data_IF_997177413759
#
_entry.id   IF_997177413759
#
_cell.length_a   1.000
_cell.length_b   1.000
_cell.length_c   1.000
_cell.angle_alpha   90.00
_cell.angle_beta   90.00
_cell.angle_gamma   90.00
#
_symmetry.space_group_name_H-M   'P 1'
#
loop_
_entity.id
_entity.type
_entity.pdbx_description
1 polymer ?
#
# COMPACT_ATOMS: atom_id res chain seq x y z
N UNK A 1 -19.23 52.30 -16.88
CA UNK A 1 -18.99 51.50 -15.14
C UNK A 1 -19.13 50.42 -15.67
N UNK A 2 -17.45 49.85 -15.96
CA UNK A 2 -16.47 48.36 -16.07
C UNK A 2 -15.17 48.84 -15.54
N UNK A 3 -15.06 49.36 -14.21
CA UNK A 3 -13.76 49.32 -13.89
C UNK A 3 -13.73 48.35 -11.89
N UNK A 4 -15.04 48.21 -11.66
CA UNK A 4 -14.91 47.33 -10.23
C UNK A 4 -14.34 45.88 -10.40
N UNK A 5 -14.97 45.13 -11.45
CA UNK A 5 -13.99 43.57 -11.56
C UNK A 5 -12.50 44.25 -11.88
N UNK A 6 -11.91 44.47 -11.93
CA UNK A 6 -10.28 44.77 -11.92
C UNK A 6 -10.02 44.55 -10.42
N UNK A 7 -10.32 45.90 -10.26
CA UNK A 7 -9.92 45.62 -8.54
C UNK A 7 -10.31 44.60 -7.99
N UNK A 8 -11.42 43.78 -7.72
CA UNK A 8 -11.84 42.81 -7.12
C UNK A 8 -11.08 41.54 -7.48
N UNK A 9 -10.44 41.16 -8.62
CA UNK A 9 -9.69 40.64 -9.15
C UNK A 9 -8.08 40.59 -8.58
N UNK A 10 -7.53 41.66 -8.20
CA UNK A 10 -6.85 42.05 -7.75
C UNK A 10 -6.70 41.75 -5.92
N UNK A 11 -7.77 42.13 -5.32
CA UNK A 11 -7.83 41.93 -4.13
C UNK A 11 -7.96 40.41 -3.37
N UNK A 12 -8.56 39.54 -4.88
CA UNK A 12 -8.58 38.04 -4.88
C UNK A 12 -7.32 37.53 -5.04
N UNK A 13 -6.72 37.68 -5.62
CA UNK A 13 -4.85 37.33 -6.00
C UNK A 13 -4.30 37.95 -4.81
N UNK A 14 -4.06 38.98 -4.36
CA UNK A 14 -3.39 39.71 -3.23
C UNK A 14 -3.79 38.66 -1.48
N UNK A 15 -5.21 38.98 -1.89
CA UNK A 15 -5.98 37.68 -0.52
C UNK A 15 -5.24 36.16 -0.64
N UNK A 16 -5.34 35.89 -1.94
CA UNK A 16 -4.62 34.42 -2.05
C UNK A 16 -3.11 34.38 -1.90
N UNK A 17 -2.44 35.18 -2.18
CA UNK A 17 -1.07 35.43 -2.14
C UNK A 17 -0.49 35.45 -0.63
N UNK A 18 -1.15 36.16 0.07
CA UNK A 18 -1.27 36.41 1.27
C UNK A 18 -1.19 34.27 2.42
N UNK A 19 -2.53 33.90 1.94
CA UNK A 19 -2.46 32.36 2.63
C UNK A 19 -1.32 31.79 2.09
N UNK A 20 -1.04 31.82 0.71
CA UNK A 20 -0.10 30.90 1.06
C UNK A 20 0.98 31.02 1.28
N UNK A 21 1.80 32.19 1.79
CA UNK A 21 2.99 33.13 2.59
C UNK A 21 2.38 32.97 4.13
N UNK A 22 0.93 32.72 4.55
CA UNK A 22 0.73 31.85 5.99
C UNK A 22 0.90 30.72 5.99
N UNK A 23 0.74 29.83 5.38
CA UNK A 23 0.92 28.37 5.08
C UNK A 23 2.13 27.91 5.34
N UNK A 24 2.96 28.67 4.08
CA UNK A 24 4.64 28.65 4.20
C UNK A 24 4.85 28.78 5.13
N UNK A 25 4.55 30.32 5.91
CA UNK A 25 5.03 30.52 7.47
C UNK A 25 5.31 29.64 8.21
N UNK A 26 4.05 29.14 8.40
CA UNK A 26 3.09 28.34 9.71
C UNK A 26 4.09 26.55 9.24
N UNK A 27 4.12 26.11 7.90
CA UNK A 27 4.85 25.16 8.04
C UNK A 27 6.47 25.07 8.31
N UNK A 28 7.51 26.38 7.70
CA UNK A 28 8.61 26.95 8.05
C UNK A 28 8.75 26.89 9.56
N UNK A 29 8.02 27.48 10.40
CA UNK A 29 7.66 27.18 11.85
C UNK A 29 7.82 26.14 13.16
N UNK A 30 6.99 25.45 12.24
CA UNK A 30 6.22 23.50 12.50
C UNK A 30 7.84 23.04 12.52
N UNK A 31 8.45 23.14 11.17
CA UNK A 31 9.44 22.66 10.58
C UNK A 31 11.16 23.04 11.47
N UNK A 32 10.98 23.68 11.93
CA UNK A 32 12.24 24.79 12.51
C UNK A 32 13.29 24.00 13.53
N UNK A 33 12.61 23.06 14.31
CA UNK A 33 13.08 22.54 15.14
C UNK A 33 13.43 21.11 14.97
N UNK A 34 13.43 20.90 13.81
CA UNK A 34 14.56 19.45 13.26
C UNK A 34 15.31 19.39 12.05
N UNK A 35 16.71 19.59 12.52
CA UNK A 35 18.12 20.06 12.02
C UNK A 35 17.90 18.44 11.79
N UNK A 36 18.13 17.85 10.18
CA UNK A 36 19.16 17.02 9.57
C UNK A 36 19.19 17.27 8.29
N UNK A 37 20.41 17.41 7.72
CA UNK A 37 21.21 17.56 6.28
C UNK A 37 20.29 16.53 5.48
N UNK A 38 20.98 17.25 4.27
CA UNK A 38 20.27 16.01 2.58
C UNK A 38 19.60 16.58 2.12
N UNK A 39 20.24 17.02 0.79
CA UNK A 39 19.97 17.70 -0.40
C UNK A 39 19.00 16.94 -1.27
N UNK A 40 18.12 17.41 -1.93
CA UNK A 40 17.21 16.37 -3.09
C UNK A 40 16.37 17.00 -3.57
N UNK A 41 16.51 17.67 -4.37
CA UNK A 41 15.64 18.20 -5.32
C UNK A 41 13.94 17.54 -5.90
N UNK A 42 12.66 18.83 -5.65
CA UNK A 42 11.37 18.08 -6.93
C UNK A 42 11.36 17.28 -7.11
N UNK A 43 9.69 17.56 -6.77
CA UNK A 43 8.82 17.15 -7.71
C UNK A 43 7.37 16.81 -7.11
N UNK A 44 6.42 17.90 -7.19
CA UNK A 44 5.23 17.76 -6.93
C UNK A 44 4.60 16.70 -7.04
N UNK A 45 3.47 15.99 -6.02
CA UNK A 45 2.38 14.88 -6.03
C UNK A 45 1.72 14.59 -4.55
N UNK A 46 0.80 14.97 -4.35
CA UNK A 46 0.04 14.79 -3.53
C UNK A 46 0.13 13.06 -3.21
N UNK A 47 0.84 12.38 -2.32
CA UNK A 47 0.38 11.33 -1.83
C UNK A 47 0.78 10.90 -0.51
N UNK A 48 0.13 10.50 0.60
CA UNK A 48 0.88 10.17 1.36
C UNK A 48 1.69 9.29 1.57
N UNK A 49 3.01 9.50 1.54
CA UNK A 49 3.93 8.59 1.65
C UNK A 49 3.75 8.28 3.04
N UNK A 50 3.93 6.41 2.82
CA UNK A 50 3.82 5.81 4.31
C UNK A 50 5.32 6.03 4.32
N UNK A 51 5.61 6.42 5.49
CA UNK A 51 7.40 6.27 5.72
C UNK A 51 7.84 5.20 6.76
N UNK A 52 8.37 4.16 5.95
CA UNK A 52 8.71 2.60 6.28
C UNK A 52 10.01 3.45 7.43
N UNK A 53 10.11 3.52 8.43
CA UNK A 53 11.12 4.00 8.65
C UNK A 53 11.77 2.49 9.48
N UNK A 54 13.38 3.26 8.41
CA UNK A 54 14.39 1.70 8.52
C UNK A 54 14.67 1.93 9.75
N UNK A 55 14.66 0.41 10.48
CA UNK A 55 15.01 0.73 11.61
C UNK A 55 16.51 0.10 11.44
N UNK A 56 18.13 0.78 11.74
CA UNK A 56 19.27 0.38 11.47
C UNK A 56 19.43 0.34 12.84
N UNK A 57 20.02 -1.84 12.76
CA UNK A 57 20.96 -1.89 13.43
C UNK A 57 20.40 -2.28 14.96
N UNK A 58 20.18 -3.79 15.22
CA UNK A 58 21.52 -4.32 16.77
C UNK A 58 20.85 -5.69 15.91
N UNK A 59 21.98 -6.61 15.80
CA UNK A 59 22.58 -8.31 15.92
C UNK A 59 21.33 -8.47 16.75
N UNK A 60 20.54 -9.21 16.51
CA UNK A 60 19.75 -10.22 17.37
C UNK A 60 19.42 -11.31 15.99
N UNK A 61 19.83 -12.51 16.83
CA UNK A 61 20.13 -13.53 16.17
C UNK A 61 18.97 -13.97 14.99
N UNK A 62 19.94 -14.63 14.03
CA UNK A 62 19.01 -14.75 12.73
C UNK A 62 18.07 -16.01 11.98
N UNK A 63 17.50 -16.47 13.37
CA UNK A 63 16.14 -17.54 13.09
C UNK A 63 14.69 -16.45 13.95
N UNK A 64 15.23 -15.59 14.51
CA UNK A 64 13.79 -15.05 14.93
C UNK A 64 13.17 -13.49 14.10
N UNK A 65 14.31 -13.55 13.24
CA UNK A 65 13.82 -12.26 12.44
C UNK A 65 12.83 -12.38 11.42
N UNK A 66 12.97 -13.44 10.39
CA UNK A 66 11.91 -14.47 10.03
C UNK A 66 11.08 -14.31 10.17
N UNK A 67 10.55 -15.08 11.03
CA UNK A 67 9.35 -15.12 11.40
C UNK A 67 8.51 -14.04 12.31
N UNK A 68 9.39 -12.85 12.48
CA UNK A 68 8.79 -11.84 13.31
C UNK A 68 8.26 -11.32 11.82
N UNK A 69 8.86 -10.81 10.69
CA UNK A 69 8.74 -10.19 9.54
C UNK A 69 7.65 -10.95 9.09
N UNK A 70 7.31 -11.70 9.12
CA UNK A 70 5.83 -12.58 8.02
C UNK A 70 4.95 -12.32 9.11
N UNK A 71 4.82 -12.62 10.14
CA UNK A 71 4.05 -12.46 10.96
C UNK A 71 3.65 -10.87 11.54
N UNK A 72 4.26 -10.05 11.72
CA UNK A 72 4.32 -8.40 11.51
C UNK A 72 3.52 -7.76 10.07
N UNK A 73 4.35 -8.45 8.97
CA UNK A 73 3.56 -8.51 7.57
C UNK A 73 1.68 -8.64 7.40
N UNK A 74 2.00 -9.93 8.36
CA UNK A 74 0.40 -10.92 8.01
C UNK A 74 -0.73 -9.69 8.72
N UNK A 75 -0.01 -9.36 10.41
CA UNK A 75 -0.81 -7.96 11.11
C UNK A 75 -1.01 -6.48 10.76
N UNK A 76 0.13 -6.22 9.81
CA UNK A 76 -0.12 -4.44 8.69
C UNK A 76 -1.28 -4.99 7.83
N UNK A 77 -0.93 -6.36 6.84
CA UNK A 77 -2.05 -6.32 6.14
C UNK A 77 -3.24 -6.60 6.53
N UNK A 78 -3.82 -7.09 7.21
CA UNK A 78 -5.16 -7.38 8.03
C UNK A 78 -5.40 -6.05 8.59
N UNK A 79 -5.06 -5.73 9.25
CA UNK A 79 -4.94 -4.06 9.78
C UNK A 79 -5.69 -2.89 8.31
N UNK A 80 -5.14 -3.01 7.50
CA UNK A 80 -4.91 -2.54 6.36
C UNK A 80 -6.36 -3.25 5.76
N UNK A 81 -6.60 -4.11 5.18
CA UNK A 81 -8.40 -5.07 4.98
C UNK A 81 -9.22 -4.96 5.61
N UNK A 82 -9.15 -4.77 7.36
CA UNK A 82 -10.34 -4.47 8.54
C UNK A 82 -10.65 -2.73 7.58
N UNK A 83 -9.53 -1.84 7.62
CA UNK A 83 -9.94 -0.14 7.29
C UNK A 83 -10.69 -0.61 5.83
N UNK A 84 -10.49 -0.87 4.93
CA UNK A 84 -10.69 -1.37 3.30
C UNK A 84 -12.20 -2.02 3.78
N UNK A 85 -12.69 -2.89 4.38
CA UNK A 85 -14.00 -3.56 4.45
C UNK A 85 -14.56 -2.41 5.25
N UNK A 86 -14.24 -1.37 6.34
CA UNK A 86 -14.97 -0.90 7.14
C UNK A 86 -15.16 0.69 5.91
N UNK A 87 -14.30 0.85 5.08
CA UNK A 87 -14.92 1.93 4.24
C UNK A 87 -15.72 1.26 3.08
N UNK A 88 -16.21 0.00 2.71
CA UNK A 88 -16.49 0.01 1.95
C UNK A 88 -18.31 -0.83 2.68
N UNK A 89 -18.12 -0.77 4.03
CA UNK A 89 -19.49 -0.79 4.39
C UNK A 89 -19.72 0.18 5.07
N UNK A 90 -19.43 1.77 5.28
CA UNK A 90 -20.16 2.49 5.21
C UNK A 90 -20.70 3.21 4.05
N UNK A 91 -19.90 2.81 2.66
CA UNK A 91 -20.21 3.46 1.77
C UNK A 91 -21.80 2.27 1.23
N UNK A 92 -21.99 1.00 1.31
CA UNK A 92 -23.03 0.14 1.16
C UNK A 92 -23.88 0.67 2.30
N UNK A 93 -23.72 1.42 3.32
CA UNK A 93 -25.17 1.84 3.95
C UNK A 93 -25.08 3.36 4.18
N UNK A 94 -24.22 4.05 3.60
CA UNK A 94 -24.80 5.17 2.74
C UNK A 94 -25.59 5.53 1.32
N UNK A 95 -25.30 4.39 0.41
CA UNK A 95 -25.25 4.65 -0.91
C UNK A 95 -26.70 3.83 -0.91
N UNK A 96 -27.83 3.71 0.26
CA UNK A 96 -28.59 2.76 0.02
C UNK A 96 -29.96 3.62 -1.11
N UNK A 97 -29.77 4.81 -1.91
CA UNK A 97 -30.33 5.43 -2.93
C UNK A 97 -29.75 5.52 -3.89
N UNK A 98 -28.49 5.03 -3.68
CA UNK A 98 -27.88 5.10 -5.22
C UNK A 98 -27.43 3.46 -5.28
N UNK A 99 -28.43 2.47 -6.39
CA UNK A 99 -28.08 1.41 -6.61
C UNK A 99 -26.81 0.86 -7.80
N UNK A 100 -26.31 2.00 -8.29
CA UNK A 100 -24.98 2.01 -8.72
C UNK A 100 -23.65 1.74 -8.12
N UNK A 101 -23.47 2.46 -7.44
CA UNK A 101 -22.47 3.12 -6.23
C UNK A 101 -22.84 1.70 -4.72
N UNK A 102 -24.10 1.15 -4.41
CA UNK A 102 -24.14 0.28 -4.08
C UNK A 102 -23.86 -1.37 -4.47
N UNK A 103 -23.94 -1.06 -5.49
CA UNK A 103 -23.50 -2.63 -6.67
C UNK A 103 -22.03 -2.58 -6.63
N UNK A 104 -21.24 -1.75 -7.00
CA UNK A 104 -19.66 -1.61 -7.24
C UNK A 104 -19.36 -2.18 -5.88
N UNK A 105 -19.96 -0.92 -4.67
CA UNK A 105 -19.26 -1.42 -3.42
C UNK A 105 -19.64 -2.75 -2.83
N UNK A 106 -20.40 -3.42 -3.12
CA UNK A 106 -20.85 -4.91 -3.28
C UNK A 106 -19.86 -5.66 -3.89
N UNK A 107 -19.72 -5.42 -5.29
CA UNK A 107 -18.35 -6.41 -6.25
C UNK A 107 -17.08 -6.16 -5.44
N UNK A 108 -16.83 -4.72 -4.81
CA UNK A 108 -15.33 -4.24 -4.61
C UNK A 108 -15.33 -5.02 -3.01
N UNK A 109 -16.00 -5.45 -2.35
CA UNK A 109 -16.25 -6.41 -0.98
C UNK A 109 -15.86 -7.50 -1.10
N UNK A 110 -16.85 -8.22 -1.80
CA UNK A 110 -16.59 -9.34 -2.43
C UNK A 110 -15.18 -9.84 -3.47
N UNK A 111 -14.99 -8.85 -4.01
CA UNK A 111 -13.48 -9.06 -4.64
C UNK A 111 -12.43 -9.05 -3.88
N UNK A 112 -12.39 -7.87 -2.87
CA UNK A 112 -11.73 -8.44 -1.65
C UNK A 112 -11.88 -9.76 -1.26
N UNK A 113 -12.84 -9.97 -0.75
CA UNK A 113 -12.74 -11.41 0.25
C UNK A 113 -12.37 -12.69 -0.31
N UNK A 114 -12.22 -12.79 -1.76
CA UNK A 114 -12.18 -14.06 -2.75
C UNK A 114 -10.82 -13.39 -2.48
N UNK A 115 -9.80 -12.63 -2.80
CA UNK A 115 -8.80 -11.82 -2.96
C UNK A 115 -7.62 -12.70 -1.64
N UNK A 116 -8.68 -12.43 -0.54
CA UNK A 116 -8.05 -13.00 1.00
C UNK A 116 -7.70 -14.34 0.70
N UNK A 117 -9.10 -15.07 0.21
CA UNK A 117 -9.01 -16.45 0.26
C UNK A 117 -8.18 -16.98 -0.52
N UNK A 118 -8.06 -16.51 -2.10
CA UNK A 118 -6.73 -17.02 -3.10
C UNK A 118 -5.39 -16.45 -2.68
N UNK A 119 -5.08 -15.51 -1.42
CA UNK A 119 -4.25 -15.57 -1.21
C UNK A 119 -3.54 -16.59 0.10
N UNK A 120 -4.45 -16.77 1.00
CA UNK A 120 -4.20 -17.51 2.16
C UNK A 120 -4.14 -19.16 1.33
N UNK A 121 -4.73 -19.22 0.28
CA UNK A 121 -4.43 -20.69 -0.74
C UNK A 121 -3.06 -20.87 -1.44
N UNK A 122 -2.65 -19.84 -1.62
CA UNK A 122 -1.71 -20.25 -2.67
C UNK A 122 -0.23 -20.09 -1.68
N UNK A 123 -0.41 -18.73 -0.07
CA UNK A 123 0.45 -19.08 0.82
C UNK A 123 0.46 -20.76 1.62
N UNK A 124 -0.98 -21.03 1.89
CA UNK A 124 -0.67 -22.55 2.39
C UNK A 124 -0.02 -23.50 1.13
N UNK A 125 -0.23 -23.31 -0.10
CA UNK A 125 0.37 -24.77 -1.13
C UNK A 125 2.08 -24.46 -1.43
N UNK A 126 2.49 -23.13 -1.16
CA UNK A 126 3.55 -22.75 -1.00
C UNK A 126 4.80 -23.93 0.05
N UNK A 127 4.17 -23.79 1.02
CA UNK A 127 4.43 -23.82 2.93
C UNK A 127 4.16 -25.89 2.02
N UNK A 128 3.79 -26.21 1.95
CA UNK A 128 3.11 -27.57 1.31
C UNK A 128 4.31 -28.15 0.50
N UNK A 129 4.75 -27.04 -0.33
CA UNK A 129 6.10 -27.44 -0.94
C UNK A 129 7.81 -27.73 0.05
N UNK A 130 7.43 -27.44 0.88
CA UNK A 130 8.30 -27.15 1.71
C UNK A 130 9.33 -26.10 2.08
N UNK A 131 8.41 -24.91 1.53
CA UNK A 131 8.64 -23.55 2.09
C UNK A 131 8.75 -23.15 3.62
N UNK A 132 9.56 -22.57 4.35
CA UNK A 132 9.32 -22.31 5.97
C UNK A 132 8.20 -21.58 5.97
N UNK A 133 8.41 -20.54 5.24
CA UNK A 133 6.91 -18.99 5.23
C UNK A 133 6.68 -18.94 3.72
N UNK A 134 5.55 -18.19 3.86
CA UNK A 134 5.61 -17.14 2.51
C UNK A 134 4.95 -16.40 2.82
N UNK A 135 4.61 -15.11 1.98
CA UNK A 135 3.25 -14.21 2.07
C UNK A 135 3.08 -13.37 0.75
N UNK A 136 1.57 -13.43 0.30
CA UNK A 136 1.06 -13.47 -0.67
C UNK A 136 -0.18 -12.25 -0.46
N UNK A 137 0.46 -10.99 -1.51
CA UNK A 137 -0.81 -9.96 -1.94
C UNK A 137 -1.47 -10.38 -3.23
N UNK A 138 -2.38 -9.86 -3.44
CA UNK A 138 -3.18 -10.13 -5.10
C UNK A 138 -3.79 -8.78 -4.98
N UNK A 139 -3.77 -7.86 -6.01
CA UNK A 139 -4.19 -6.62 -6.04
C UNK A 139 -4.07 -6.35 -6.99
N UNK A 140 -5.67 -6.21 -8.07
CA UNK A 140 -5.91 -5.64 -9.64
C UNK A 140 -5.07 -5.89 -10.54
N UNK A 141 -4.76 -7.41 -9.89
CA UNK A 141 -4.08 -8.47 -11.44
C UNK A 141 -2.84 -8.42 -10.80
N UNK A 142 -2.10 -7.89 -9.78
CA UNK A 142 -1.33 -8.22 -9.81
C UNK A 142 -0.68 -9.07 -8.31
N UNK A 143 0.40 -10.18 -8.19
CA UNK A 143 0.51 -10.64 -7.50
C UNK A 143 2.02 -10.97 -6.73
N UNK A 144 2.03 -10.39 -5.75
CA UNK A 144 3.48 -10.74 -5.04
C UNK A 144 3.63 -11.52 -4.00
N UNK A 145 4.84 -12.21 -4.18
CA UNK A 145 5.23 -13.64 -3.02
C UNK A 145 6.11 -13.13 -3.08
N UNK A 146 6.46 -13.31 -1.33
CA UNK A 146 7.46 -13.08 -0.79
C UNK A 146 7.71 -14.84 0.35
N UNK A 147 8.64 -15.07 -0.24
CA UNK A 147 8.89 -17.01 0.10
C UNK A 147 9.95 -16.65 1.63
N UNK A 148 10.25 -17.69 2.49
CA UNK A 148 11.37 -17.07 3.70
C UNK A 148 12.21 -18.21 3.21
N UNK A 149 13.31 -17.74 2.37
CA UNK A 149 14.46 -17.92 1.86
C UNK A 149 15.68 -17.25 1.64
N UNK A 150 16.72 -17.70 1.46
CA UNK A 150 17.57 -16.91 1.17
C UNK A 150 17.91 -16.44 -0.41
N UNK A 151 17.74 -17.87 -1.39
CA UNK A 151 17.61 -17.53 -2.64
C UNK A 151 16.58 -18.18 -2.81
N UNK A 152 16.20 -18.45 -4.50
CA UNK A 152 15.11 -19.20 -4.78
C UNK A 152 16.17 -20.03 -6.16
N UNK A 153 16.19 -20.86 -6.24
CA UNK A 153 16.31 -21.05 -7.60
C UNK A 153 15.33 -21.46 -8.56
N UNK A 154 15.96 -21.61 -10.28
CA UNK A 154 14.46 -21.51 -11.25
C UNK A 154 14.20 -22.58 -10.78
N UNK A 155 14.09 -23.83 -10.64
CA UNK A 155 13.00 -24.65 -10.80
C UNK A 155 11.76 -24.07 -8.96
N UNK A 156 11.96 -23.52 -8.16
CA UNK A 156 11.51 -23.25 -6.95
C UNK A 156 10.71 -21.90 -7.32
N UNK A 157 11.42 -20.81 -8.53
CA UNK A 157 10.36 -19.84 -8.72
C UNK A 157 9.18 -20.39 -9.60
N UNK A 158 9.77 -21.59 -10.85
CA UNK A 158 9.07 -22.13 -11.53
C UNK A 158 8.24 -22.68 -10.69
N UNK A 159 7.78 -23.70 -9.92
CA UNK A 159 6.62 -23.92 -9.19
C UNK A 159 5.87 -22.92 -8.36
N UNK A 160 6.38 -21.86 -7.86
CA UNK A 160 5.95 -20.74 -7.19
C UNK A 160 4.62 -20.47 -8.29
N UNK A 161 5.16 -19.98 -9.77
CA UNK A 161 4.96 -19.29 -10.60
C UNK A 161 3.52 -20.13 -11.19
N UNK A 162 3.79 -21.51 -11.13
CA UNK A 162 2.44 -22.68 -11.44
C UNK A 162 1.48 -23.05 -10.36
N UNK A 163 1.69 -22.68 -9.19
CA UNK A 163 0.77 -22.36 -7.98
C UNK A 163 0.03 -21.26 -8.38
N UNK A 164 0.50 -19.96 -8.15
CA UNK A 164 -0.29 -18.52 -8.23
C UNK A 164 -1.03 -19.02 -9.25
N UNK A 165 -0.29 -18.79 -11.02
CA UNK A 165 -1.14 -19.25 -12.14
C UNK A 165 -2.40 -19.95 -12.27
N UNK A 166 -2.16 -20.80 -11.69
CA UNK A 166 -3.14 -21.83 -11.28
C UNK A 166 -4.98 -21.49 -10.46
N UNK A 167 -4.30 -20.55 -9.44
CA UNK A 167 -4.93 -20.35 -7.91
C UNK A 167 -5.58 -19.19 -8.77
N UNK A 168 -4.81 -17.71 -9.41
CA UNK A 168 -5.30 -16.32 -9.71
C UNK A 168 -5.67 -16.53 -11.47
N UNK A 169 -5.40 -17.42 -12.13
CA UNK A 169 -5.34 -17.61 -13.59
C UNK A 169 -4.19 -16.06 -14.29
N UNK A 170 -3.92 -15.35 -13.43
CA UNK A 170 -2.87 -14.31 -13.59
C UNK A 170 -1.66 -14.94 -14.03
N UNK A 171 -1.49 -14.32 -15.57
CA UNK A 171 0.08 -14.29 -15.86
C UNK A 171 1.35 -14.39 -15.60
N UNK A 172 2.41 -15.20 -15.95
CA UNK A 172 3.34 -14.91 -14.81
C UNK A 172 4.34 -13.51 -15.01
N UNK A 173 3.94 -12.94 -16.02
CA UNK A 173 4.61 -11.15 -16.15
C UNK A 173 3.74 -10.46 -15.46
N UNK A 174 2.72 -10.89 -14.45
CA UNK A 174 2.14 -10.25 -13.45
C UNK A 174 2.22 -10.89 -12.01
N UNK A 175 3.37 -11.41 -12.07
CA UNK A 175 3.45 -12.83 -10.84
C UNK A 175 5.13 -11.69 -10.48
N UNK A 176 5.07 -11.50 -9.34
CA UNK A 176 6.53 -10.93 -8.73
C UNK A 176 6.77 -12.22 -7.44
N UNK A 177 7.88 -12.74 -7.68
CA UNK A 177 8.88 -13.49 -6.35
C UNK A 177 10.02 -13.04 -5.76
N UNK A 178 9.84 -13.16 -4.47
CA UNK A 178 10.94 -12.06 -3.90
C UNK A 178 11.42 -13.61 -2.99
N UNK A 179 12.43 -13.40 -2.59
CA UNK A 179 12.92 -14.04 -1.24
C UNK A 179 12.85 -13.27 -0.21
N UNK A 180 12.49 -13.26 0.98
CA UNK A 180 12.37 -12.82 1.52
C UNK A 180 14.02 -12.27 2.53
N UNK A 181 14.16 -11.47 2.87
CA UNK A 181 15.70 -11.11 3.63
C UNK A 181 15.60 -11.78 4.82
N UNK A 182 16.27 -12.38 5.26
CA UNK A 182 16.50 -12.81 6.31
C UNK A 182 17.47 -11.34 7.27
#
# INVERSE_FOLDING_TARGET
MKLEGKKQKYILIGGLALLLAGVVYWNYRLNAGKETEGVGTAAQGGGESFHIESMSGDTLETSAAGEDYFESFRTERESVRELEIGYLDEIIATSASDAVTLADAQAQKLALVNNMETEFTIESLIRAKGFADAAVTFHGGSVNVIVDCETLSDEQVAQILDIVQRETGESAENVKVIPGAQ
#
